data_IF_828201106237
#
_entry.id   IF_828201106237
#
_cell.length_a   1.000
_cell.length_b   1.000
_cell.length_c   1.000
_cell.angle_alpha   90.00
_cell.angle_beta   90.00
_cell.angle_gamma   90.00
#
_symmetry.space_group_name_H-M   'P 1'
#
loop_
_entity.id
_entity.type
_entity.pdbx_description
1 polymer ?
#
# COMPACT_ATOMS: atom_id res chain seq x y z
N UNK A 1 13.48 -19.92 -21.17
CA UNK A 1 12.87 -18.78 -20.96
C UNK A 1 13.74 -17.71 -20.02
N UNK A 2 14.45 -16.53 -20.70
CA UNK A 2 15.01 -15.80 -20.23
C UNK A 2 14.48 -15.33 -18.36
N UNK A 3 15.62 -15.38 -17.45
CA UNK A 3 15.35 -14.80 -16.23
C UNK A 3 15.78 -13.19 -16.62
N UNK A 4 14.63 -12.63 -16.52
CA UNK A 4 14.25 -11.05 -16.50
C UNK A 4 15.06 -10.77 -15.50
N UNK A 5 16.19 -10.01 -15.57
CA UNK A 5 17.24 -9.57 -14.71
C UNK A 5 15.86 -8.45 -13.88
N UNK A 6 15.23 -8.66 -12.91
CA UNK A 6 14.61 -7.74 -12.29
C UNK A 6 14.88 -6.29 -12.09
N UNK A 7 14.67 -5.15 -12.57
CA UNK A 7 15.70 -3.87 -12.58
C UNK A 7 15.89 -3.47 -11.11
N UNK A 8 17.47 -3.23 -11.35
CA UNK A 8 18.11 -2.77 -10.20
C UNK A 8 17.62 -1.49 -9.74
N UNK A 9 16.81 -0.78 -9.96
CA UNK A 9 15.90 0.59 -9.66
C UNK A 9 15.03 0.01 -8.59
N UNK A 10 14.22 -1.61 -8.06
CA UNK A 10 13.54 -1.57 -7.11
C UNK A 10 14.36 -1.88 -5.46
N UNK A 11 15.53 -2.17 -6.00
CA UNK A 11 16.71 -2.18 -4.76
C UNK A 11 16.81 -0.99 -4.19
N UNK A 12 17.39 -0.18 -4.98
CA UNK A 12 17.44 0.99 -5.10
C UNK A 12 16.35 2.25 -4.37
N UNK A 13 15.25 2.21 -4.60
CA UNK A 13 13.52 2.83 -4.33
C UNK A 13 13.05 2.42 -3.07
N UNK A 14 13.39 0.91 -2.77
CA UNK A 14 12.97 0.40 -1.66
C UNK A 14 12.98 1.44 -0.15
N UNK A 15 14.36 1.63 0.12
CA UNK A 15 14.52 2.25 1.41
C UNK A 15 13.91 3.86 1.49
N UNK A 16 13.48 4.36 0.47
CA UNK A 16 13.42 5.86 -0.08
C UNK A 16 11.54 5.57 -0.23
N UNK A 17 11.18 4.80 -0.45
CA UNK A 17 9.66 4.39 -0.63
C UNK A 17 8.92 5.15 0.55
N UNK A 18 9.34 5.57 1.31
CA UNK A 18 8.47 6.21 2.82
C UNK A 18 8.57 7.91 2.23
N UNK A 19 9.61 8.21 2.17
CA UNK A 19 10.32 9.64 1.55
C UNK A 19 9.00 10.06 0.23
N UNK A 20 9.27 9.52 -0.63
CA UNK A 20 8.60 9.83 -2.15
C UNK A 20 7.28 10.08 -1.74
N UNK A 21 6.37 9.69 -0.78
CA UNK A 21 5.26 9.52 -0.20
C UNK A 21 4.88 11.09 0.71
N UNK A 22 6.26 11.03 1.08
CA UNK A 22 6.39 12.38 1.98
C UNK A 22 6.26 13.63 1.00
N UNK A 23 6.90 13.56 -0.18
CA UNK A 23 7.51 14.57 -1.40
C UNK A 23 5.95 14.78 -2.42
N UNK A 24 5.22 13.39 -2.35
CA UNK A 24 4.20 13.07 -2.70
C UNK A 24 2.68 14.20 -1.74
N UNK A 25 3.08 14.03 -0.55
CA UNK A 25 2.35 14.70 0.33
C UNK A 25 1.99 16.21 0.11
N UNK A 26 3.51 16.88 0.06
CA UNK A 26 3.67 17.96 0.17
C UNK A 26 3.67 18.34 -0.93
N UNK A 27 3.41 17.50 -2.75
CA UNK A 27 2.53 18.88 -3.57
C UNK A 27 1.27 18.50 -3.45
N UNK A 28 0.54 17.51 -3.07
CA UNK A 28 -0.93 17.30 -2.63
C UNK A 28 -1.32 18.71 -2.14
N UNK A 29 -0.41 18.83 -0.80
CA UNK A 29 -0.60 20.32 -0.05
C UNK A 29 -0.34 21.42 -0.95
N UNK A 30 0.69 21.62 -1.80
CA UNK A 30 0.99 22.52 -2.52
C UNK A 30 0.15 23.12 -3.12
N UNK A 31 -1.35 21.85 -4.06
CA UNK A 31 -2.04 22.30 -4.78
C UNK A 31 -3.34 21.76 -4.67
N UNK A 32 -4.00 21.59 -3.34
CA UNK A 32 -5.26 21.27 -2.75
C UNK A 32 -5.97 22.60 -2.26
N UNK A 33 -7.04 22.46 -3.38
CA UNK A 33 -8.53 22.74 -3.01
C UNK A 33 -9.66 22.37 -2.50
N UNK A 34 -9.20 22.15 -1.09
CA UNK A 34 -10.57 21.13 -0.67
C UNK A 34 -11.39 21.73 -0.56
N UNK A 35 -12.70 20.77 -0.29
CA UNK A 35 -14.14 21.17 -0.17
C UNK A 35 -14.79 20.47 1.06
N UNK A 36 -15.62 21.03 1.43
CA UNK A 36 -16.13 19.65 2.43
C UNK A 36 -17.04 18.38 1.65
N UNK A 37 -17.00 18.83 0.98
CA UNK A 37 -17.69 17.87 -0.06
C UNK A 37 -16.44 16.35 -0.18
N UNK A 38 -15.64 17.52 -1.02
CA UNK A 38 -14.42 16.37 -1.62
C UNK A 38 -13.57 15.65 -0.01
N UNK A 39 -13.66 16.63 1.25
CA UNK A 39 -13.03 15.89 2.59
C UNK A 39 -13.95 14.70 2.73
N UNK A 40 -15.17 14.72 2.40
CA UNK A 40 -16.53 13.65 3.14
C UNK A 40 -15.83 12.43 2.16
N UNK A 41 -16.03 12.63 0.68
CA UNK A 41 -15.68 11.95 -0.06
C UNK A 41 -14.85 11.03 0.32
N UNK A 42 -13.18 11.69 0.17
CA UNK A 42 -12.05 11.26 0.90
C UNK A 42 -11.74 10.60 1.61
N UNK A 43 -12.43 10.83 2.95
CA UNK A 43 -12.17 10.14 3.99
C UNK A 43 -12.69 8.56 3.56
N UNK A 44 -13.63 8.12 2.67
CA UNK A 44 -14.32 7.18 3.07
C UNK A 44 -12.99 5.95 2.07
N UNK A 45 -12.04 6.43 1.15
CA UNK A 45 -11.25 5.47 1.18
C UNK A 45 -10.05 5.39 1.73
N UNK A 46 -10.04 6.33 2.20
CA UNK A 46 -8.88 6.73 3.38
C UNK A 46 -9.09 6.14 4.46
N UNK A 47 -10.16 5.86 5.29
CA UNK A 47 -10.33 4.69 6.20
C UNK A 47 -10.47 3.52 5.94
N UNK A 48 -10.86 3.02 4.28
CA UNK A 48 -11.18 1.79 4.18
C UNK A 48 -10.12 0.97 4.13
N UNK A 49 -8.47 1.83 3.49
CA UNK A 49 -7.34 1.79 3.00
C UNK A 49 -6.50 1.40 4.22
N UNK A 50 -6.87 2.46 5.13
CA UNK A 50 -6.35 2.41 6.96
C UNK A 50 -6.73 0.84 7.41
N UNK A 51 -8.12 0.77 7.54
CA UNK A 51 -8.60 -0.69 7.87
C UNK A 51 -7.84 -2.20 7.08
N UNK A 52 -7.77 -1.98 5.80
CA UNK A 52 -6.89 -2.74 4.95
C UNK A 52 -5.56 -2.60 5.22
N UNK A 53 -5.01 -2.01 5.77
CA UNK A 53 -3.62 -2.04 6.23
C UNK A 53 -3.59 -2.40 7.72
N UNK A 54 -4.52 -2.18 8.38
CA UNK A 54 -4.37 -3.04 9.74
C UNK A 54 -4.65 -4.25 10.09
N UNK A 55 -5.87 -4.67 8.83
CA UNK A 55 -5.80 -6.02 8.62
C UNK A 55 -4.23 -7.06 8.10
N UNK A 56 -3.66 -6.25 6.94
CA UNK A 56 -2.51 -6.53 6.59
C UNK A 56 -1.74 -7.18 7.49
N UNK A 57 -1.04 -5.89 8.26
CA UNK A 57 0.30 -5.37 9.18
C UNK A 57 -0.05 -6.70 10.36
N UNK A 58 -1.68 -7.34 10.99
CA UNK A 58 -1.75 -7.70 11.80
C UNK A 58 -1.57 -9.17 11.30
N UNK A 59 -1.68 -9.47 9.99
CA UNK A 59 -1.88 -11.03 9.15
C UNK A 59 -0.30 -11.13 8.86
N UNK A 60 0.62 -9.79 8.29
CA UNK A 60 1.66 -10.58 8.38
C UNK A 60 2.70 -9.94 9.43
N UNK A 61 3.46 -10.69 9.61
CA UNK A 61 4.71 -10.97 10.64
C UNK A 61 5.66 -8.90 10.52
N UNK A 62 6.79 -9.94 10.80
CA UNK A 62 7.68 -8.53 10.48
C UNK A 62 8.00 -8.16 8.55
N UNK A 63 6.85 -6.74 8.41
CA UNK A 63 7.22 -6.57 6.90
C UNK A 63 7.78 -4.90 7.34
N UNK A 64 8.16 -4.49 8.53
CA UNK A 64 8.92 -3.28 7.73
C UNK A 64 9.77 -2.90 8.38
N UNK A 65 10.90 -2.29 7.16
CA UNK A 65 12.58 -2.46 6.98
C UNK A 65 13.29 -2.18 6.04
N UNK A 66 14.25 -1.44 5.74
CA UNK A 66 15.30 -1.09 4.31
C UNK A 66 15.06 -2.07 3.69
N UNK A 67 15.06 -3.58 4.28
CA UNK A 67 15.72 -4.44 3.36
C UNK A 67 14.07 -5.25 3.13
N UNK A 68 14.32 -6.17 1.71
CA UNK A 68 13.51 -6.95 2.02
C UNK A 68 13.46 -7.98 3.06
N UNK A 69 12.46 -8.64 3.23
CA UNK A 69 12.45 -9.86 4.24
C UNK A 69 11.15 -10.27 4.39
N UNK A 70 10.87 -11.45 4.82
CA UNK A 70 9.82 -12.66 5.13
C UNK A 70 10.27 -13.64 5.55
N UNK A 71 9.58 -13.94 6.83
CA UNK A 71 9.91 -15.17 7.60
C UNK A 71 9.44 -16.79 7.23
N UNK A 72 8.02 -16.07 6.51
CA UNK A 72 7.24 -17.46 6.26
C UNK A 72 6.75 -16.86 4.95
N UNK A 73 5.80 -18.00 4.20
CA UNK A 73 4.87 -17.13 3.14
C UNK A 73 3.42 -16.91 3.34
N UNK A 74 3.18 -15.65 3.96
CA UNK A 74 1.70 -15.51 4.48
C UNK A 74 0.93 -15.40 3.16
N UNK A 75 0.01 -16.62 3.13
CA UNK A 75 -1.15 -16.57 2.08
C UNK A 75 -2.81 -16.37 2.78
N UNK A 76 -2.62 -15.88 3.70
CA UNK A 76 -4.14 -15.79 4.42
C UNK A 76 -4.75 -14.35 4.73
N UNK A 77 -5.75 -14.07 5.26
CA UNK A 77 -6.00 -12.86 5.96
C UNK A 77 -6.41 -12.04 4.34
N UNK A 78 -6.06 -11.06 4.14
CA UNK A 78 -6.16 -9.76 3.67
C UNK A 78 -5.26 -10.54 1.74
N UNK A 79 -4.22 -11.05 2.58
CA UNK A 79 -3.19 -11.61 1.43
C UNK A 79 -3.62 -12.96 0.62
N UNK A 80 -5.09 -13.43 1.32
CA UNK A 80 -5.82 -14.64 0.51
C UNK A 80 -6.56 -14.22 -0.75
N UNK A 81 -6.92 -12.79 -0.84
CA UNK A 81 -7.59 -11.77 -1.74
C UNK A 81 -7.04 -11.32 -2.75
N UNK A 82 -6.23 -10.45 -2.57
CA UNK A 82 -4.93 -9.86 -3.11
C UNK A 82 -3.14 -9.94 -2.53
N UNK A 83 -2.81 -10.17 -3.65
CA UNK A 83 -0.81 -10.40 -2.73
C UNK A 83 -0.15 -9.43 -2.40
N UNK A 84 -0.74 -7.95 -2.49
CA UNK A 84 -0.15 -6.66 -1.98
C UNK A 84 -1.00 -5.64 -1.24
N UNK A 85 -1.98 -6.20 -0.35
CA UNK A 85 -2.95 -5.44 -0.11
C UNK A 85 -2.35 -4.35 1.00
N UNK A 86 -1.28 -4.60 1.63
CA UNK A 86 -0.69 -3.32 2.66
C UNK A 86 -0.29 -2.38 0.97
N UNK A 87 -0.26 -2.26 -0.06
CA UNK A 87 0.21 -1.61 -1.17
C UNK A 87 -1.08 -0.92 -1.48
N UNK A 88 -2.17 -1.84 -1.64
CA UNK A 88 -3.43 -1.36 -2.15
C UNK A 88 -4.30 -0.69 -1.23
N UNK A 89 -3.98 -0.85 0.21
CA UNK A 89 -4.29 0.15 1.47
C UNK A 89 -3.66 1.16 1.25
N UNK A 90 -2.48 1.59 0.95
CA UNK A 90 -1.58 2.82 0.67
C UNK A 90 -2.46 3.78 -0.66
N UNK A 91 -2.50 2.81 -1.29
CA UNK A 91 -3.36 3.49 -3.19
C UNK A 91 -4.63 4.29 -2.38
N UNK A 92 -4.99 3.05 -1.80
CA UNK A 92 -6.63 4.18 -1.07
C UNK A 92 -6.63 5.16 -0.27
N UNK A 93 -5.57 5.16 0.55
CA UNK A 93 -5.37 6.42 1.55
C UNK A 93 -4.75 7.63 0.73
N UNK A 94 -3.49 7.05 -0.44
CA UNK A 94 -3.23 8.53 -1.24
C UNK A 94 -4.50 9.03 -2.05
N UNK A 95 -5.13 8.11 -2.22
CA UNK A 95 -6.40 8.16 -3.69
C UNK A 95 -7.50 9.22 -2.53
N UNK A 96 -7.60 8.63 -1.30
CA UNK A 96 -8.19 9.86 -0.62
C UNK A 96 -7.69 11.37 -0.24
N UNK A 97 -6.73 11.11 0.06
CA UNK A 97 -5.62 12.47 -0.01
C UNK A 97 -5.82 13.59 -1.32
N UNK A 98 -5.87 12.77 -2.46
CA UNK A 98 -6.35 12.65 -3.61
C UNK A 98 -7.14 13.55 -3.88
N UNK A 99 -8.66 13.12 -4.02
CA UNK A 99 -9.85 13.38 -3.53
C UNK A 99 -10.18 14.63 -2.60
N UNK A 100 -9.60 14.64 -1.25
CA UNK A 100 -9.55 15.62 -0.68
C UNK A 100 -8.75 16.73 -0.86
N UNK A 101 -8.33 16.59 -1.14
CA UNK A 101 -7.41 17.83 -2.45
C UNK A 101 -8.45 18.19 -3.36
N UNK A 102 -8.67 18.02 -3.84
CA UNK A 102 -9.95 18.36 -4.94
C UNK A 102 -9.23 19.22 -6.25
N UNK A 103 -8.10 18.30 -6.29
CA UNK A 103 -7.39 18.45 -7.84
C UNK A 103 -7.27 17.38 -8.86
N UNK A 104 -7.71 17.07 -9.83
CA UNK A 104 -7.59 16.25 -10.94
C UNK A 104 -6.08 15.89 -11.44
N UNK A 105 -5.32 17.08 -11.17
CA UNK A 105 -3.86 16.97 -11.31
C UNK A 105 -3.13 16.53 -10.43
N UNK A 106 -3.51 15.99 -9.09
CA UNK A 106 -2.81 15.87 -8.12
C UNK A 106 -3.74 14.42 -8.23
N UNK A 107 -4.73 13.76 -8.08
CA UNK A 107 -5.03 12.63 -8.80
C UNK A 107 -4.01 12.04 -9.99
N UNK A 108 -4.24 12.70 -10.96
CA UNK A 108 -3.23 12.40 -12.12
C UNK A 108 -1.83 11.53 -11.64
N UNK A 109 -0.98 12.62 -10.83
CA UNK A 109 0.01 12.53 -10.99
C UNK A 109 -0.09 11.19 -9.54
N UNK A 110 -0.64 10.91 -8.68
CA UNK A 110 -0.78 10.20 -7.90
C UNK A 110 -1.22 8.90 -8.22
N UNK A 111 -1.50 8.85 -9.16
CA UNK A 111 -1.70 7.19 -10.16
C UNK A 111 -1.05 6.86 -11.12
N UNK A 112 -0.36 7.67 -11.66
CA UNK A 112 0.81 7.92 -12.45
C UNK A 112 2.00 7.46 -11.38
N UNK A 113 2.24 7.79 -10.49
CA UNK A 113 3.34 7.49 -9.33
C UNK A 113 3.41 6.46 -8.68
N UNK A 114 2.06 6.42 -8.35
CA UNK A 114 1.56 4.75 -7.56
C UNK A 114 1.93 3.62 -8.54
N UNK A 115 1.79 3.83 -9.98
CA UNK A 115 1.28 2.46 -10.36
C UNK A 115 3.29 2.58 -10.65
N UNK A 116 4.49 3.40 -11.10
CA UNK A 116 5.21 3.50 -11.32
C UNK A 116 6.20 2.76 -10.55
N UNK A 117 5.75 3.66 -9.28
CA UNK A 117 7.01 2.77 -7.70
C UNK A 117 6.68 1.65 -7.72
N UNK A 118 4.82 1.50 -7.15
CA UNK A 118 5.31 -0.23 -6.65
C UNK A 118 4.64 -0.40 -7.96
N UNK A 119 3.79 -0.91 -8.92
CA UNK A 119 3.85 -1.11 -9.83
C UNK A 119 4.95 -2.10 -10.76
N UNK A 120 5.79 -0.70 -10.83
CA UNK A 120 7.30 -0.83 -11.66
C UNK A 120 8.31 -1.60 -11.18
N UNK A 121 8.29 -1.09 -9.49
CA UNK A 121 9.83 -1.10 -8.86
C UNK A 121 9.50 -1.77 -7.77
N UNK A 122 9.22 -1.84 -7.05
CA UNK A 122 8.50 -2.67 -5.57
C UNK A 122 8.07 -3.44 -5.66
N UNK A 123 6.98 -3.87 -6.17
CA UNK A 123 6.47 -5.32 -6.11
C UNK A 123 7.12 -6.28 -6.81
N UNK A 124 7.32 -5.80 -8.46
CA UNK A 124 8.64 -6.77 -8.62
C UNK A 124 9.65 -7.69 -7.99
N UNK A 125 10.21 -6.18 -7.22
CA UNK A 125 11.40 -6.61 -6.75
C UNK A 125 11.19 -7.44 -5.45
N UNK A 126 10.07 -7.51 -4.29
CA UNK A 126 9.59 -8.16 -3.39
C UNK A 126 9.25 -9.65 -4.10
N UNK A 127 8.47 -9.88 -5.07
CA UNK A 127 8.14 -10.39 -5.88
C UNK A 127 9.25 -11.53 -5.89
N UNK A 128 10.48 -10.91 -6.86
CA UNK A 128 11.87 -11.96 -6.96
C UNK A 128 12.51 -12.52 -5.67
N UNK A 129 12.49 -11.70 -4.66
CA UNK A 129 12.67 -12.19 -3.61
C UNK A 129 11.90 -13.62 -3.06
N UNK A 130 10.41 -13.33 -3.08
CA UNK A 130 9.83 -14.31 -2.33
C UNK A 130 10.19 -15.82 -3.30
N UNK A 131 10.07 -15.23 -4.84
CA UNK A 131 10.11 -16.12 -5.42
C UNK A 131 11.66 -17.25 -5.18
N UNK A 132 12.86 -16.44 -5.25
CA UNK A 132 13.70 -16.90 -4.95
C UNK A 132 13.90 -17.68 -3.45
N UNK A 133 13.30 -16.75 -2.47
CA UNK A 133 13.60 -17.61 -1.08
C UNK A 133 12.42 -18.71 -0.91
N UNK A 134 10.96 -18.72 -1.71
CA UNK A 134 9.82 -19.55 -1.69
C UNK A 134 10.04 -20.93 -2.98
N UNK A 135 10.30 -20.26 -3.75
CA UNK A 135 10.24 -21.27 -5.18
C UNK A 135 8.68 -21.44 -5.83
N UNK A 136 8.45 -22.77 -5.44
CA UNK A 136 7.50 -23.27 -6.56
C UNK A 136 6.22 -22.94 -5.15
N UNK A 137 6.43 -22.64 -4.10
CA UNK A 137 4.96 -22.24 -3.19
C UNK A 137 4.47 -21.18 -3.44
N UNK A 138 5.70 -20.03 -3.58
CA UNK A 138 5.37 -18.54 -3.82
C UNK A 138 4.57 -18.63 -5.33
N UNK A 139 5.07 -19.09 -6.16
CA UNK A 139 4.75 -19.61 -7.66
C UNK A 139 2.94 -19.75 -7.89
N UNK A 140 2.85 -21.03 -6.97
CA UNK A 140 1.53 -21.63 -6.39
C UNK A 140 0.24 -20.35 -6.22
N UNK A 141 1.16 -19.80 -5.05
CA UNK A 141 0.62 -18.68 -4.59
C UNK A 141 0.50 -17.70 -5.41
N UNK A 142 1.03 -16.99 -6.67
CA UNK A 142 0.73 -16.05 -7.56
C UNK A 142 0.06 -16.43 -8.25
N UNK A 143 0.54 -17.55 -8.86
CA UNK A 143 -1.04 -18.12 -9.85
C UNK A 143 -2.46 -18.09 -9.42
N UNK A 144 -2.64 -18.39 -8.63
CA UNK A 144 -4.10 -18.30 -7.89
C UNK A 144 -4.49 -16.88 -7.25
N UNK A 145 -3.96 -15.94 -6.53
CA UNK A 145 -3.92 -14.71 -6.24
C UNK A 145 -3.30 -13.54 -6.95
N UNK A 146 -4.51 -12.66 -7.43
CA UNK A 146 -3.93 -11.41 -7.84
C UNK A 146 -3.06 -10.37 -7.49
N UNK A 147 -2.52 -9.39 -8.28
CA UNK A 147 -2.12 -8.43 -8.05
C UNK A 147 -2.37 -7.59 -6.77
N UNK A 148 -3.48 -6.86 -7.04
CA UNK A 148 -4.46 -5.64 -6.57
C UNK A 148 -6.08 -5.84 -6.64
N UNK A 149 -6.88 -6.43 -7.92
CA UNK A 149 -7.70 -6.38 -7.53
C UNK A 149 -8.61 -8.07 -7.35
N UNK A 150 -9.08 -8.21 -6.46
CA UNK A 150 -9.51 -9.61 -6.32
C UNK A 150 -10.44 -10.18 -6.96
N UNK A 151 -9.93 -11.72 -7.38
CA UNK A 151 -11.06 -12.18 -8.19
C UNK A 151 -12.18 -13.18 -7.77
N UNK A 152 -13.32 -12.99 -8.35
CA UNK A 152 -14.24 -13.50 -7.84
C UNK A 152 -14.87 -15.11 -8.73
N UNK A 153 -14.69 -16.49 -7.75
CA UNK A 153 -15.41 -16.01 -6.50
C UNK A 153 -14.21 -15.56 -5.45
N UNK A 154 -14.76 -15.70 -4.42
CA UNK A 154 -13.90 -14.92 -3.59
C UNK A 154 -13.06 -16.65 -2.73
N UNK A 155 -12.09 -16.22 -2.52
CA UNK A 155 -11.21 -17.88 -1.83
C UNK A 155 -12.30 -17.78 -0.60
N UNK A 156 -12.44 -19.45 -0.33
CA UNK A 156 -13.03 -20.17 0.25
C UNK A 156 -12.44 -20.26 1.86
N UNK A 157 -11.19 -20.47 1.67
CA UNK A 157 -10.36 -20.22 3.34
C UNK A 157 -9.51 -19.20 2.74
N UNK A 158 -9.65 -18.15 4.10
CA UNK A 158 -9.42 -17.04 3.58
C UNK A 158 -8.30 -16.84 5.85
N UNK A 159 -8.87 -17.77 6.73
CA UNK A 159 -8.79 -17.36 7.50
C UNK A 159 -7.67 -18.12 8.10
N UNK A 160 -6.63 -17.47 9.19
CA UNK A 160 -5.44 -17.69 9.60
C UNK A 160 -4.87 -16.82 10.88
N UNK A 161 -3.39 -17.01 11.62
CA UNK A 161 -3.39 -16.13 12.13
C UNK A 161 -2.96 -15.08 12.35
N UNK A 162 -3.18 -13.52 13.47
CA UNK A 162 -3.19 -12.33 13.19
C UNK A 162 -2.53 -12.04 14.55
N UNK A 163 -1.82 -11.16 14.46
CA UNK A 163 -1.28 -10.55 15.94
C UNK A 163 -1.32 -9.00 15.93
N UNK A 164 -2.25 -9.32 17.10
CA UNK A 164 -2.66 -7.56 17.57
C UNK A 164 -1.05 -6.40 17.90
N UNK A 165 -0.33 -7.26 18.22
CA UNK A 165 0.51 -6.42 19.12
C UNK A 165 1.29 -6.62 17.28
N UNK A 166 1.94 -7.06 17.21
CA UNK A 166 2.55 -6.62 15.84
C UNK A 166 1.95 -5.46 15.23
N UNK A 167 0.73 -5.88 14.67
CA UNK A 167 -0.32 -4.74 14.00
C UNK A 167 -0.05 -2.82 14.80
N UNK A 168 -0.15 -3.21 15.97
CA UNK A 168 0.20 -1.43 16.94
C UNK A 168 1.56 -1.33 16.53
N UNK A 169 2.60 -1.98 16.60
CA UNK A 169 4.07 -1.66 16.44
C UNK A 169 4.10 -1.30 15.10
N UNK A 170 3.68 -2.58 14.07
CA UNK A 170 3.90 -1.95 12.88
C UNK A 170 3.11 -0.53 12.22
N UNK A 171 1.58 -0.48 12.52
CA UNK A 171 0.75 0.38 11.74
C UNK A 171 0.33 1.58 12.67
N UNK A 172 1.14 2.11 14.24
CA UNK A 172 0.61 3.25 14.63
C UNK A 172 1.34 4.54 14.04
N UNK A 173 2.49 4.58 13.75
CA UNK A 173 3.26 5.19 12.61
C UNK A 173 2.52 6.21 11.57
N UNK A 174 2.18 4.79 10.75
CA UNK A 174 1.60 5.12 9.58
C UNK A 174 -0.45 5.59 10.07
N UNK A 175 -1.12 5.24 11.22
CA UNK A 175 -2.05 5.76 11.66
C UNK A 175 -1.98 7.36 12.06
N UNK A 176 -0.89 7.60 12.53
CA UNK A 176 -0.72 8.89 13.08
C UNK A 176 -0.46 10.37 12.04
N UNK A 177 0.45 9.89 10.85
CA UNK A 177 0.74 10.08 9.84
C UNK A 177 -0.34 10.24 8.89
N UNK A 178 -1.12 9.31 8.92
CA UNK A 178 -3.20 9.38 8.42
C UNK A 178 -3.64 10.72 8.68
N UNK A 179 -3.84 10.39 9.68
CA UNK A 179 -4.51 11.31 10.51
C UNK A 179 -3.70 13.00 11.06
N UNK A 180 -2.72 12.92 10.88
CA UNK A 180 -2.30 14.60 10.59
C UNK A 180 -1.55 14.84 9.51
N UNK A 181 -1.85 14.39 8.87
CA UNK A 181 -1.76 14.72 7.06
C UNK A 181 -3.59 15.23 6.45
N UNK A 182 -4.33 14.05 7.18
CA UNK A 182 -5.98 14.82 6.88
C UNK A 182 -6.16 15.77 7.73
N UNK A 183 -5.56 16.07 8.69
CA UNK A 183 -6.08 17.09 9.56
C UNK A 183 -5.06 18.56 8.53
N UNK A 184 -4.01 18.53 8.48
CA UNK A 184 -3.40 19.80 7.49
C UNK A 184 -4.18 19.80 6.13
N UNK A 185 -4.04 18.90 5.66
CA UNK A 185 -5.23 18.96 4.65
C UNK A 185 -6.74 19.31 4.85
N UNK A 186 -6.99 19.02 5.59
CA UNK A 186 -8.56 19.89 6.06
C UNK A 186 -8.43 21.23 6.38
N UNK A 187 -7.47 20.89 7.22
CA UNK A 187 -7.31 23.30 8.13
C UNK A 187 -6.94 23.70 6.71
N UNK A 188 -6.63 23.75 5.44
CA UNK A 188 -7.01 24.58 4.46
C UNK A 188 -8.18 24.83 3.83
N UNK A 189 -8.73 24.50 4.73
CA UNK A 189 -10.57 24.89 4.55
C UNK A 189 -10.85 26.28 4.81
N UNK A 190 -9.91 26.33 5.61
CA UNK A 190 -10.12 27.91 6.63
C UNK A 190 -9.18 29.11 6.20
N UNK A 191 -8.16 28.79 5.63
CA UNK A 191 -6.33 29.76 5.20
C UNK A 191 -6.61 29.10 3.64
#
# INVERSE_FOLDING_TARGET
MAKADLPRWGERIFPWRGGLWTVFFLLVLGYARPSLRSCLLGVIPLVGGQLLRFWAAGTIGRYRGEEVGAVQLVTWGPYAFVRNPLYLGNAAIGLGWAIMANSPEVLGVFLLAFLAIYGGAIIPYEESFLEKKFGPAFRAYRDRTPMFFPRLPFPKKWRGPFDRAVLWRSERHSLWVTLGGSVVLISRLWW
#
